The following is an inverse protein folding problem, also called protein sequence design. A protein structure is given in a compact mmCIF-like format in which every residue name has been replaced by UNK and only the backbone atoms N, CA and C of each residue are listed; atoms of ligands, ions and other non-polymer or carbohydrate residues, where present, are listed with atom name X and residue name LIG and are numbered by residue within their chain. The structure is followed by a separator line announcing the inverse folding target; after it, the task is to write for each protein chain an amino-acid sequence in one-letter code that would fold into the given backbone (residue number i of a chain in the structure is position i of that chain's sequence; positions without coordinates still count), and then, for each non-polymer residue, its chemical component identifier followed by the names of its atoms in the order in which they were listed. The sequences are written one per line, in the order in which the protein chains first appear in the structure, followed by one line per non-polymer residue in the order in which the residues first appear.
data_IF_822951938142
#
_entry.id   IF_822951938142
#
_cell.length_a   1.000
_cell.length_b   1.000
_cell.length_c   1.000
_cell.angle_alpha   90.00
_cell.angle_beta   90.00
_cell.angle_gamma   90.00
#
_symmetry.space_group_name_H-M   'P 1'
#
loop_
_entity.id
_entity.type
_entity.pdbx_description
1 polymer ?
#
# COMPACT_ATOMS: atom_id res chain seq x y z
N UNK A 1 -4.00 3.48 -0.07
CA UNK A 1 -4.22 3.00 -1.02
C UNK A 1 -5.77 4.01 -1.30
N UNK A 2 -6.00 3.89 0.04
CA UNK A 2 -7.92 4.82 -0.25
C UNK A 2 -7.68 6.55 -0.76
N UNK A 3 -6.27 6.92 -0.38
CA UNK A 3 -6.22 8.02 -0.56
C UNK A 3 -4.68 8.75 -1.19
N UNK A 4 -4.59 9.99 -1.56
CA UNK A 4 -3.74 10.40 -1.84
C UNK A 4 -2.61 11.13 -0.90
N UNK A 5 -3.00 11.22 0.64
CA UNK A 5 -2.35 11.32 1.68
C UNK A 5 -1.69 10.69 2.53
N UNK A 6 0.04 11.40 3.05
CA UNK A 6 0.40 11.05 3.42
C UNK A 6 -0.23 10.45 5.28
N UNK A 7 0.69 9.85 5.53
CA UNK A 7 0.54 9.05 7.16
C UNK A 7 0.90 10.30 7.73
N UNK A 8 2.23 11.29 7.34
CA UNK A 8 2.52 12.07 8.65
C UNK A 8 0.93 13.79 8.19
N UNK A 9 0.14 12.87 7.40
CA UNK A 9 -0.89 14.25 7.24
C UNK A 9 -2.27 13.35 7.31
N UNK A 10 -2.55 12.37 8.14
CA UNK A 10 -3.68 11.70 7.97
C UNK A 10 -5.23 12.95 7.76
N UNK A 11 -6.30 12.15 7.03
CA UNK A 11 -7.53 12.55 6.78
C UNK A 11 -8.24 11.79 6.77
N UNK A 12 -7.87 10.18 7.06
CA UNK A 12 -8.92 8.99 6.77
C UNK A 12 -8.74 8.05 8.48
N UNK A 13 -9.43 7.24 8.06
CA UNK A 13 -9.08 6.42 9.60
C UNK A 13 -8.29 5.46 9.54
N UNK A 14 -7.73 4.91 8.17
CA UNK A 14 -6.30 3.98 7.92
C UNK A 14 -5.37 5.01 8.43
N UNK A 15 -4.70 6.01 8.01
CA UNK A 15 -3.75 7.16 7.92
C UNK A 15 -4.04 6.96 9.67
N UNK A 16 -4.80 7.65 10.40
CA UNK A 16 -4.59 8.29 11.48
C UNK A 16 -4.28 6.83 12.15
N UNK A 17 -4.91 5.88 12.15
CA UNK A 17 -4.15 4.21 12.95
C UNK A 17 -2.98 4.05 12.67
N UNK A 18 -2.27 4.11 11.51
CA UNK A 18 -1.33 3.75 11.08
C UNK A 18 -0.46 4.75 11.58
N UNK A 19 -0.37 6.46 11.75
CA UNK A 19 -0.30 7.01 12.48
C UNK A 19 0.06 6.75 13.96
N UNK A 20 -1.07 6.56 14.49
CA UNK A 20 -0.79 6.07 15.87
C UNK A 20 0.16 4.56 16.26
N UNK A 21 0.05 4.22 15.49
CA UNK A 21 0.55 2.54 15.68
C UNK A 21 2.75 2.93 15.41
N UNK A 22 2.84 4.33 14.64
CA UNK A 22 4.07 4.23 14.55
C UNK A 22 4.58 5.14 15.60
N UNK A 23 3.78 5.85 16.22
CA UNK A 23 4.20 6.85 17.26
C UNK A 23 4.27 6.04 18.56
N UNK A 24 3.46 5.35 18.36
CA UNK A 24 3.69 3.81 19.95
C UNK A 24 4.73 2.61 19.32
N UNK A 25 4.86 2.63 18.56
CA UNK A 25 6.31 1.80 18.02
C UNK A 25 7.42 2.71 18.60
N UNK A 26 7.67 3.81 18.23
CA UNK A 26 8.83 4.87 18.23
C UNK A 26 8.83 4.67 20.02
N UNK A 27 8.06 5.11 20.75
CA UNK A 27 8.22 5.10 22.40
C UNK A 27 8.30 4.34 22.77
N UNK A 28 8.29 2.83 22.09
CA UNK A 28 8.93 1.46 22.40
C UNK A 28 10.28 1.04 21.96
N UNK A 29 10.87 1.82 21.47
CA UNK A 29 12.18 1.82 20.96
C UNK A 29 12.10 1.46 19.66
N UNK A 30 11.04 1.13 18.92
CA UNK A 30 10.87 0.11 17.01
C UNK A 30 12.17 1.47 16.74
N UNK A 31 12.96 0.84 15.83
CA UNK A 31 13.60 1.61 14.58
C UNK A 31 12.46 1.85 13.35
N UNK A 32 13.39 2.45 12.54
CA UNK A 32 12.76 3.09 11.32
C UNK A 32 12.33 1.56 10.52
N UNK A 33 13.08 1.07 10.03
CA UNK A 33 12.77 -0.53 9.12
C UNK A 33 11.86 -1.43 10.28
N UNK A 34 11.87 -1.72 11.07
CA UNK A 34 10.95 -2.04 12.20
C UNK A 34 9.33 -1.09 12.00
N UNK A 35 9.12 -0.08 12.00
CA UNK A 35 8.22 0.91 11.52
C UNK A 35 7.62 0.77 9.97
N UNK A 36 8.40 0.48 9.12
CA UNK A 36 8.29 0.35 7.70
C UNK A 36 7.82 -0.93 7.30
N UNK A 37 8.15 -1.92 7.95
CA UNK A 37 7.49 -3.11 7.74
C UNK A 37 6.44 -3.34 8.34
N UNK A 38 6.27 -2.95 9.91
CA UNK A 38 4.72 -3.08 10.21
C UNK A 38 4.14 -2.16 9.56
N UNK A 39 3.94 -1.07 8.66
CA UNK A 39 3.25 -1.03 7.93
C UNK A 39 2.97 -1.08 7.03
N UNK A 40 3.80 -2.28 6.41
CA UNK A 40 4.12 -2.76 4.94
C UNK A 40 2.30 -3.77 4.93
N UNK A 41 2.81 -4.55 6.43
CA UNK A 41 1.70 -5.59 6.70
C UNK A 41 0.24 -4.96 7.05
N UNK A 42 0.70 -3.60 7.95
CA UNK A 42 -0.89 -3.18 8.73
C UNK A 42 -1.08 -2.68 6.74
N UNK A 43 -0.78 -1.99 6.40
CA UNK A 43 -1.88 -2.18 4.55
C UNK A 43 -2.08 -3.40 4.17
N UNK A 44 -0.80 -4.21 3.95
CA UNK A 44 -1.64 -5.66 2.94
C UNK A 44 -2.69 -6.21 3.86
N UNK A 45 -2.85 -5.82 5.15
CA UNK A 45 -4.21 -6.32 5.90
C UNK A 45 -5.35 -5.23 5.66
N UNK A 46 -5.61 -4.55 6.08
CA UNK A 46 -6.56 -3.43 5.83
C UNK A 46 -6.60 -3.16 4.11
N UNK A 47 -6.01 -3.50 3.00
CA UNK A 47 -6.49 -3.07 1.45
C UNK A 47 -5.38 -4.70 0.66
N UNK A 48 -6.00 -5.75 1.31
CA UNK A 48 -5.56 -7.27 1.07
C UNK A 48 -5.87 -6.77 -0.34
N UNK A 49 -7.04 -6.35 -1.28
CA UNK A 49 -6.99 -6.53 -2.74
C UNK A 49 -5.87 -5.68 -3.39
N UNK A 50 -5.95 -4.42 -3.02
CA UNK A 50 -4.57 -3.66 -3.61
C UNK A 50 -3.38 -4.15 -3.11
N UNK A 51 -2.75 -4.71 -2.19
CA UNK A 51 -1.37 -5.39 -1.88
C UNK A 51 -1.24 -6.85 -2.51
N UNK A 52 -2.75 -7.55 -2.86
CA UNK A 52 -2.37 -8.45 -3.72
C UNK A 52 -1.61 -8.14 -5.07
N UNK A 53 -2.61 -6.92 -5.44
CA UNK A 53 -2.23 -6.78 -6.97
C UNK A 53 -1.15 -5.72 -6.64
N UNK A 54 -0.23 -5.46 -6.14
CA UNK A 54 1.26 -5.10 -5.93
C UNK A 54 2.43 -5.89 -6.07
N UNK A 55 1.66 -7.61 -5.06
CA UNK A 55 2.37 -8.45 -5.19
C UNK A 55 2.71 -9.36 -6.56
N UNK A 56 2.03 -9.06 -7.82
CA UNK A 56 0.99 -9.53 -8.87
C UNK A 56 2.15 -8.74 -9.94
N UNK A 57 1.88 -7.33 -9.76
CA UNK A 57 2.86 -6.25 -10.09
C UNK A 57 4.56 -6.51 -9.75
N UNK A 58 4.98 -6.87 -8.38
CA UNK A 58 6.12 -6.81 -8.34
C UNK A 58 6.76 -8.26 -9.05
N UNK A 59 5.99 -8.86 -8.95
CA UNK A 59 6.29 -10.34 -9.51
C UNK A 59 6.62 -10.64 -10.57
N UNK A 60 5.32 -9.85 -11.70
CA UNK A 60 5.31 -9.78 -12.89
C UNK A 60 6.90 -8.91 -13.78
N UNK A 61 6.83 -7.76 -13.13
CA UNK A 61 7.07 -7.01 -13.49
C UNK A 61 8.93 -6.78 -13.48
N UNK A 62 9.36 -7.09 -11.97
CA UNK A 62 10.46 -7.70 -11.48
C UNK A 62 11.00 -8.55 -11.56
N UNK A 63 10.07 -9.50 -10.83
CA UNK A 63 10.44 -10.87 -10.47
C UNK A 63 10.79 -11.14 -8.94
N UNK A 64 10.44 -9.87 -8.22
CA UNK A 64 10.09 -9.76 -6.69
C UNK A 64 8.81 -10.38 -5.76
N UNK A 65 9.04 -11.40 -5.07
CA UNK A 65 8.31 -11.76 -4.38
C UNK A 65 7.87 -10.71 -3.59
N UNK A 66 6.72 -11.02 -3.13
CA UNK A 66 6.04 -10.04 -1.81
C UNK A 66 7.14 -9.76 -0.18
N UNK A 67 7.51 -10.69 -0.25
CA UNK A 67 8.31 -10.62 1.27
C UNK A 67 10.16 -10.21 1.07
N UNK A 68 9.93 -9.96 -0.80
CA UNK A 68 11.48 -9.18 -1.01
C UNK A 68 11.23 -8.28 -1.42
N UNK A 69 10.07 -7.33 -1.47
CA UNK A 69 9.83 -5.91 -1.46
C UNK A 69 10.24 -5.14 0.00
N UNK A 70 11.18 -4.03 -0.62
CA UNK A 70 11.24 -3.18 0.47
C UNK A 70 10.48 -2.55 1.02
N UNK A 71 9.77 -2.27 1.84
CA UNK A 71 8.68 -1.48 2.82
C UNK A 71 8.97 -0.52 2.16
N UNK A 72 9.89 0.49 3.04
CA UNK A 72 9.86 1.98 2.18
C UNK A 72 9.43 2.08 0.63
N UNK A 73 9.88 1.11 0.11
CA UNK A 73 9.20 1.30 -1.57
C UNK A 73 8.00 1.19 -1.66
N UNK A 74 7.06 -0.05 -1.19
CA UNK A 74 6.07 -0.29 -1.54
C UNK A 74 4.96 0.29 -0.39
N UNK A 75 5.56 1.07 0.23
CA UNK A 75 4.24 2.13 1.28
C UNK A 75 4.60 3.57 0.27
N UNK A 76 5.45 3.75 -0.46
CA UNK A 76 6.16 4.92 -1.17
C UNK A 76 4.49 5.62 -1.48
N UNK A 77 4.03 7.02 -2.18
CA UNK A 77 3.40 7.16 -3.17
C UNK A 77 3.17 6.60 -4.44
N UNK A 78 3.88 5.93 -5.12
CA UNK A 78 3.93 5.65 -6.71
C UNK A 78 3.36 3.97 -6.18
N UNK A 79 3.25 4.00 -5.34
CA UNK A 79 2.43 2.33 -4.92
C UNK A 79 1.27 1.89 -4.57
N UNK A 80 1.21 3.11 -3.12
CA UNK A 80 0.18 2.50 -1.95
C UNK A 80 -0.70 4.10 -2.15
N UNK A 81 -0.68 4.84 -2.99
CA UNK A 81 -1.59 5.86 -3.22
C UNK A 81 -3.06 5.74 -4.11
N UNK A 82 -3.79 6.25 -3.62
CA UNK A 82 -5.09 6.05 -4.17
C UNK A 82 -4.52 6.15 -6.05
N UNK A 83 -4.00 7.10 -6.85
CA UNK A 83 -3.38 7.43 -8.05
C UNK A 83 -2.92 5.90 -8.27
N UNK A 84 -1.92 5.70 -7.30
CA UNK A 84 -0.85 4.50 -7.74
C UNK A 84 -1.63 3.18 -8.01
N UNK A 85 -2.59 3.34 -7.21
CA UNK A 85 -3.49 1.73 -7.26
C UNK A 85 -3.79 1.60 -8.55
N UNK A 86 -4.53 2.81 -9.02
CA UNK A 86 -5.14 2.68 -9.78
C UNK A 86 -4.53 2.38 -11.34
N UNK A 87 -2.96 3.22 -11.45
CA UNK A 87 -2.36 3.07 -12.49
C UNK A 87 -1.80 1.13 -12.18
N UNK A 88 -1.64 0.89 -11.03
CA UNK A 88 -1.02 -0.78 -11.34
C UNK A 88 -2.19 -1.69 -11.78
N UNK A 89 -3.67 -1.25 -11.08
CA UNK A 89 -4.69 -1.86 -11.72
C UNK A 89 -4.83 -2.03 -13.19
N UNK A 90 -4.65 -0.96 -13.70
CA UNK A 90 -4.46 -0.41 -15.70
C UNK A 90 -2.92 -1.51 -15.62
N UNK A 91 -2.23 -1.17 -15.31
CA UNK A 91 -0.89 -2.29 -15.67
C UNK A 91 -1.26 -3.63 -15.99
N UNK A 92 -1.95 -4.01 -14.63
CA UNK A 92 -2.10 -5.44 -14.60
C UNK A 92 -3.09 -6.03 -15.72
N UNK A 93 -4.14 -5.42 -16.20
CA UNK A 93 -5.10 -5.69 -16.86
C UNK A 93 -4.47 -5.40 -18.23
N UNK A 94 -4.08 -4.47 -18.66
CA UNK A 94 -3.04 -4.28 -20.01
C UNK A 94 -2.59 -5.47 -20.26
N UNK A 95 -1.73 -6.22 -19.20
CA UNK A 95 -1.23 -7.16 -19.05
C UNK A 95 -2.07 -8.47 -19.35
N UNK A 96 -3.19 -8.56 -19.33
CA UNK A 96 -4.04 -9.28 -18.89
C UNK A 96 -4.15 -10.42 -17.47
N UNK A 97 -3.30 -10.07 -16.52
CA UNK A 97 -2.98 -10.36 -15.65
C UNK A 97 -4.59 -10.21 -14.49
N UNK A 98 -5.82 -8.97 -14.71
CA UNK A 98 -6.71 -9.37 -13.72
C UNK A 98 -7.24 -8.38 -15.07
N UNK A 99 -8.58 -8.72 -14.59
CA UNK A 99 -9.90 -8.19 -15.31
C UNK A 99 -9.74 -6.07 -15.63
N UNK A 100 -10.26 -5.40 -16.38
CA UNK A 100 -10.17 -3.84 -16.14
C UNK A 100 -11.20 -3.69 -14.97
N UNK A 101 -10.45 -2.71 -14.15
CA UNK A 101 -11.35 -2.16 -12.42
C UNK A 101 -12.49 -1.56 -13.20
N UNK A 102 -13.31 -1.27 -12.38
CA UNK A 102 -14.68 -0.92 -12.85
C UNK A 102 -14.33 0.91 -12.29
N UNK A 103 -14.76 1.53 -13.31
CA UNK A 103 -14.47 3.20 -13.19
C UNK A 103 -15.43 3.75 -12.34
N UNK A 104 -14.60 3.72 -10.64
CA UNK A 104 -15.38 4.04 -9.87
C UNK A 104 -14.61 4.88 -9.12
N UNK A 105 -15.04 6.17 -8.24
CA UNK A 105 -14.21 7.00 -7.53
C UNK A 105 -13.86 6.38 -6.15
N UNK A 106 -12.64 6.63 -5.89
CA UNK A 106 -12.04 6.12 -4.54
C UNK A 106 -13.04 7.11 -3.60
N UNK A 107 -12.93 6.01 -2.39
CA UNK A 107 -12.98 6.29 -1.17
C UNK A 107 -12.56 5.34 0.24
N UNK A 108 -12.74 5.87 1.10
CA UNK A 108 -11.64 4.65 2.52
C UNK A 108 -13.34 3.60 2.91
N UNK A 109 -14.08 3.56 1.90
CA UNK A 109 -15.10 2.15 2.18
C UNK A 109 -14.25 0.79 1.58
N UNK A 110 -14.57 -0.21 2.44
CA UNK A 110 -13.41 -1.33 2.22
C UNK A 110 -14.40 -2.49 1.58
#
# INVERSE_FOLDING_TARGET
PCCNNSTAFPDCNHGMALLAVFQLMASNGANENQMYEAGKYFNAFWFPGNYYDLALYFKNKEGKSFKNIPAQVILGKDYSSATASQTVKQWLADKGLIQEPPKQGGGCGV
#
